data_IF_818162802872
#
_entry.id   IF_818162802872
#
_cell.length_a   1.000
_cell.length_b   1.000
_cell.length_c   1.000
_cell.angle_alpha   90.00
_cell.angle_beta   90.00
_cell.angle_gamma   90.00
#
_symmetry.space_group_name_H-M   'P 1'
#
loop_
_entity.id
_entity.type
_entity.pdbx_description
1 polymer ?
2 non-polymer ?
3 non-polymer ?
4 non-polymer ?
5 water ?
#
# COMPACT_ATOMS: atom_id res chain seq x y z
N UNK A 2 -6.93 -19.63 12.36
CA UNK A 2 -5.53 -19.11 12.24
C UNK A 2 -4.62 -19.84 11.23
N UNK A 3 -4.92 -21.09 10.87
CA UNK A 3 -4.06 -21.73 9.87
C UNK A 3 -4.40 -20.99 8.57
N UNK A 4 -3.37 -20.50 7.90
CA UNK A 4 -3.61 -19.77 6.66
C UNK A 4 -4.07 -20.74 5.57
N UNK A 5 -3.62 -21.98 5.65
CA UNK A 5 -4.07 -22.97 4.67
C UNK A 5 -5.58 -23.08 4.84
N UNK A 6 -6.04 -23.09 6.09
CA UNK A 6 -7.47 -23.19 6.33
C UNK A 6 -8.31 -22.03 5.80
N UNK A 7 -7.82 -20.81 5.98
CA UNK A 7 -8.58 -19.65 5.52
C UNK A 7 -8.66 -19.67 4.00
N UNK A 8 -7.64 -20.17 3.32
CA UNK A 8 -7.68 -20.22 1.86
C UNK A 8 -8.82 -21.18 1.45
N UNK A 9 -8.90 -22.30 2.17
CA UNK A 9 -9.96 -23.27 1.94
C UNK A 9 -11.32 -22.62 2.17
N UNK A 10 -11.44 -21.95 3.30
CA UNK A 10 -12.69 -21.30 3.70
C UNK A 10 -13.21 -20.28 2.71
N UNK A 11 -12.28 -19.49 2.18
CA UNK A 11 -12.63 -18.41 1.29
C UNK A 11 -12.45 -18.70 -0.17
N UNK A 12 -11.95 -19.88 -0.48
CA UNK A 12 -11.66 -20.31 -1.83
C UNK A 12 -10.83 -19.22 -2.43
N UNK A 13 -9.75 -18.88 -1.73
CA UNK A 13 -8.85 -17.79 -2.15
C UNK A 13 -7.36 -18.08 -1.92
N UNK A 14 -6.50 -17.25 -2.51
CA UNK A 14 -5.06 -17.37 -2.37
C UNK A 14 -4.57 -16.26 -1.43
N UNK A 15 -3.76 -16.63 -0.44
CA UNK A 15 -3.27 -15.68 0.53
C UNK A 15 -1.76 -15.50 0.48
N UNK A 16 -1.29 -14.24 0.46
CA UNK A 16 0.11 -13.95 0.44
C UNK A 16 0.41 -13.15 1.68
N UNK A 17 1.25 -13.63 2.60
CA UNK A 17 1.51 -12.83 3.78
C UNK A 17 2.98 -12.61 4.08
N UNK A 18 3.35 -11.38 4.45
CA UNK A 18 4.71 -11.13 4.95
C UNK A 18 4.50 -10.19 6.17
N UNK A 19 5.07 -10.54 7.33
CA UNK A 19 4.91 -9.71 8.52
C UNK A 19 6.27 -9.65 9.17
N UNK A 20 6.63 -8.46 9.62
CA UNK A 20 7.94 -8.28 10.29
C UNK A 20 7.75 -7.45 11.52
N UNK A 21 8.04 -8.04 12.70
CA UNK A 21 7.99 -7.27 13.95
C UNK A 21 9.34 -6.50 13.90
N UNK A 22 9.32 -5.18 13.77
CA UNK A 22 10.57 -4.45 13.60
C UNK A 22 11.43 -4.36 14.87
N UNK A 23 10.86 -4.70 16.03
CA UNK A 23 11.63 -4.65 17.29
C UNK A 23 12.55 -5.88 17.43
N UNK A 24 11.94 -7.03 17.20
CA UNK A 24 12.59 -8.33 17.33
C UNK A 24 13.12 -8.84 16.03
N UNK A 25 12.54 -8.38 14.92
CA UNK A 25 12.96 -8.85 13.61
C UNK A 25 12.27 -10.18 13.28
N UNK A 26 11.32 -10.59 14.10
CA UNK A 26 10.59 -11.83 13.86
C UNK A 26 9.69 -11.69 12.63
N UNK A 27 9.66 -12.71 11.79
CA UNK A 27 8.85 -12.67 10.55
C UNK A 27 7.81 -13.77 10.48
N UNK A 28 6.70 -13.49 9.79
CA UNK A 28 5.71 -14.54 9.57
C UNK A 28 5.57 -14.53 8.05
N UNK A 29 5.59 -15.69 7.42
CA UNK A 29 5.56 -15.76 5.93
C UNK A 29 4.61 -16.80 5.43
N UNK A 30 3.87 -16.49 4.36
CA UNK A 30 2.96 -17.52 3.82
C UNK A 30 2.81 -17.11 2.37
N UNK A 31 3.20 -18.00 1.44
CA UNK A 31 3.20 -17.71 0.01
C UNK A 31 3.91 -16.32 -0.13
N UNK A 32 4.94 -16.10 0.69
CA UNK A 32 5.60 -14.79 0.69
C UNK A 32 6.42 -14.47 -0.54
N UNK A 33 6.67 -15.46 -1.38
CA UNK A 33 7.42 -15.19 -2.59
C UNK A 33 6.54 -15.35 -3.85
N UNK A 34 5.22 -15.35 -3.65
CA UNK A 34 4.30 -15.46 -4.80
C UNK A 34 3.88 -14.04 -5.25
N UNK A 35 3.79 -13.81 -6.56
CA UNK A 35 3.39 -12.51 -7.07
C UNK A 35 1.88 -12.30 -7.03
N UNK A 36 1.51 -11.06 -6.66
CA UNK A 36 0.12 -10.56 -6.56
C UNK A 36 0.09 -9.13 -7.09
N UNK A 37 -1.04 -8.72 -7.67
CA UNK A 37 -1.15 -7.33 -8.10
C UNK A 37 -1.14 -6.57 -6.75
N UNK A 38 -0.31 -5.53 -6.59
CA UNK A 38 -0.35 -4.76 -5.33
C UNK A 38 -1.44 -3.67 -5.35
N UNK A 39 -1.92 -3.33 -6.56
CA UNK A 39 -2.99 -2.33 -6.71
C UNK A 39 -2.70 -1.05 -5.94
N UNK A 40 -3.71 -0.48 -5.25
CA UNK A 40 -3.50 0.79 -4.55
C UNK A 40 -2.58 0.79 -3.37
N UNK A 41 -2.10 -0.37 -2.94
CA UNK A 41 -1.18 -0.34 -1.79
C UNK A 41 0.15 0.32 -2.25
N UNK A 42 0.38 0.37 -3.57
CA UNK A 42 1.58 0.99 -4.16
C UNK A 42 1.59 2.52 -3.87
N UNK A 43 0.42 3.10 -3.63
CA UNK A 43 0.34 4.53 -3.29
C UNK A 43 1.15 4.85 -2.03
N UNK A 44 1.26 3.91 -1.10
CA UNK A 44 2.06 4.18 0.11
C UNK A 44 3.56 4.32 -0.22
N UNK A 45 4.02 3.44 -1.10
CA UNK A 45 5.39 3.45 -1.50
C UNK A 45 5.74 4.74 -2.24
N UNK A 46 4.96 5.12 -3.25
CA UNK A 46 5.17 6.35 -4.00
C UNK A 46 5.13 7.57 -3.09
N UNK A 47 4.13 7.65 -2.23
CA UNK A 47 4.10 8.77 -1.30
C UNK A 47 5.38 8.79 -0.46
N UNK A 48 5.81 7.64 0.05
CA UNK A 48 7.01 7.71 0.92
C UNK A 48 8.24 8.16 0.08
N UNK A 49 8.34 7.67 -1.15
CA UNK A 49 9.50 8.03 -1.99
C UNK A 49 9.53 9.53 -2.21
N UNK A 50 8.36 10.09 -2.50
CA UNK A 50 8.31 11.54 -2.66
C UNK A 50 8.69 12.30 -1.37
N UNK A 51 8.25 11.79 -0.21
CA UNK A 51 8.52 12.42 1.07
C UNK A 51 10.01 12.32 1.40
N UNK A 52 10.72 11.37 0.78
CA UNK A 52 12.20 11.30 0.95
C UNK A 52 12.84 12.50 0.25
N UNK A 53 12.11 13.03 -0.71
CA UNK A 53 12.61 14.12 -1.55
C UNK A 53 12.26 15.50 -1.28
N UNK A 54 11.16 15.69 -0.55
CA UNK A 54 10.65 17.02 -0.27
C UNK A 54 10.40 17.13 1.21
N UNK A 55 11.09 18.07 1.88
CA UNK A 55 10.92 18.25 3.33
C UNK A 55 9.52 18.67 3.66
N UNK A 56 9.07 18.33 4.87
CA UNK A 56 7.73 18.69 5.26
C UNK A 56 7.38 20.17 4.99
N UNK A 57 8.26 21.11 5.35
CA UNK A 57 7.95 22.53 5.15
C UNK A 57 7.86 22.93 3.71
N UNK A 58 8.30 22.06 2.82
CA UNK A 58 8.28 22.34 1.40
C UNK A 58 7.10 21.65 0.67
N UNK A 59 6.22 21.00 1.44
CA UNK A 59 5.10 20.30 0.82
C UNK A 59 4.08 21.28 0.35
N UNK A 60 4.32 22.55 0.63
CA UNK A 60 3.38 23.59 0.19
C UNK A 60 3.59 23.94 -1.27
N UNK A 61 4.62 23.36 -1.85
CA UNK A 61 4.89 23.57 -3.27
C UNK A 61 3.61 23.16 -4.04
N UNK A 62 3.29 23.91 -5.08
CA UNK A 62 2.14 23.64 -5.88
C UNK A 62 2.47 23.06 -7.24
N UNK A 63 1.58 22.19 -7.71
CA UNK A 63 1.68 21.55 -9.03
C UNK A 63 0.37 21.88 -9.82
N UNK A 64 0.50 22.14 -11.11
CA UNK A 64 -0.65 22.48 -11.93
C UNK A 64 -1.32 21.21 -12.44
N UNK A 65 -2.65 21.21 -12.38
CA UNK A 65 -3.45 20.07 -12.81
C UNK A 65 -4.27 20.47 -14.03
N UNK A 66 -4.16 19.68 -15.11
CA UNK A 66 -4.99 19.96 -16.28
C UNK A 66 -5.79 18.72 -16.62
N UNK A 67 -6.70 18.85 -17.59
CA UNK A 67 -7.57 17.77 -17.99
C UNK A 67 -6.87 16.49 -18.38
N UNK A 68 -5.67 16.58 -18.96
CA UNK A 68 -4.91 15.37 -19.35
C UNK A 68 -4.45 14.54 -18.19
N UNK A 69 -4.37 15.15 -17.01
CA UNK A 69 -3.92 14.41 -15.82
C UNK A 69 -5.00 13.55 -15.23
N UNK A 70 -6.25 13.87 -15.53
CA UNK A 70 -7.35 13.15 -14.86
C UNK A 70 -7.65 11.73 -15.30
N UNK A 71 -7.60 10.78 -14.37
CA UNK A 71 -7.96 9.41 -14.70
C UNK A 71 -9.12 9.00 -13.78
N UNK A 72 -9.73 7.85 -14.01
CA UNK A 72 -10.88 7.42 -13.19
C UNK A 72 -10.61 7.25 -11.67
N UNK A 73 -11.67 7.34 -10.86
CA UNK A 73 -11.61 7.20 -9.40
C UNK A 73 -10.62 8.20 -8.79
N UNK A 74 -10.87 9.48 -9.07
CA UNK A 74 -10.05 10.56 -8.53
C UNK A 74 -11.11 11.55 -7.93
N UNK A 75 -11.74 11.14 -6.83
CA UNK A 75 -12.77 12.01 -6.23
C UNK A 75 -12.33 13.42 -5.86
N UNK A 76 -11.04 13.56 -5.57
CA UNK A 76 -10.50 14.85 -5.16
C UNK A 76 -9.92 15.65 -6.28
N UNK A 77 -9.08 14.99 -7.09
CA UNK A 77 -8.39 15.69 -8.15
C UNK A 77 -9.24 16.19 -9.30
N UNK A 78 -10.36 15.53 -9.58
CA UNK A 78 -11.21 15.99 -10.68
C UNK A 78 -11.67 17.44 -10.47
N UNK A 79 -11.68 17.90 -9.23
CA UNK A 79 -12.08 19.26 -8.89
C UNK A 79 -10.97 20.25 -9.15
N UNK A 80 -9.79 19.74 -9.45
CA UNK A 80 -8.68 20.65 -9.63
C UNK A 80 -8.29 20.96 -11.06
N UNK A 81 -9.04 20.49 -12.05
CA UNK A 81 -8.68 20.79 -13.43
C UNK A 81 -8.55 22.29 -13.65
N UNK A 82 -7.41 22.69 -14.19
CA UNK A 82 -7.10 24.09 -14.44
C UNK A 82 -6.66 24.82 -13.18
N UNK A 83 -6.39 24.09 -12.10
CA UNK A 83 -5.99 24.72 -10.84
C UNK A 83 -4.68 24.14 -10.31
N UNK A 84 -4.11 24.76 -9.29
CA UNK A 84 -2.92 24.22 -8.68
C UNK A 84 -3.25 23.49 -7.38
N UNK A 85 -2.42 22.51 -7.02
CA UNK A 85 -2.59 21.74 -5.78
C UNK A 85 -1.23 21.57 -5.12
N UNK A 86 -1.22 21.58 -3.79
CA UNK A 86 0.03 21.40 -3.06
C UNK A 86 0.41 19.93 -3.07
N UNK A 87 1.73 19.67 -2.91
CA UNK A 87 2.24 18.28 -2.80
C UNK A 87 1.60 17.67 -1.53
N UNK A 88 1.38 18.48 -0.51
CA UNK A 88 0.77 17.97 0.74
C UNK A 88 -0.66 17.43 0.42
N UNK A 89 -1.45 18.25 -0.26
CA UNK A 89 -2.83 17.85 -0.62
C UNK A 89 -2.83 16.65 -1.59
N UNK A 90 -1.86 16.58 -2.52
CA UNK A 90 -1.78 15.41 -3.42
C UNK A 90 -1.64 14.12 -2.60
N UNK A 91 -0.70 14.14 -1.68
CA UNK A 91 -0.47 12.94 -0.89
C UNK A 91 -1.68 12.64 0.00
N UNK A 92 -2.27 13.66 0.60
CA UNK A 92 -3.47 13.42 1.41
C UNK A 92 -4.58 12.78 0.53
N UNK A 93 -4.74 13.28 -0.70
CA UNK A 93 -5.77 12.76 -1.59
C UNK A 93 -5.45 11.33 -1.98
N UNK A 94 -4.19 11.09 -2.28
CA UNK A 94 -3.76 9.74 -2.61
C UNK A 94 -3.98 8.74 -1.44
N UNK A 95 -3.58 9.10 -0.23
CA UNK A 95 -3.61 8.17 0.89
C UNK A 95 -4.97 7.99 1.55
N UNK A 96 -5.74 9.08 1.59
CA UNK A 96 -7.03 9.02 2.24
C UNK A 96 -8.17 8.59 1.33
N UNK A 97 -8.11 8.99 0.07
CA UNK A 97 -9.19 8.71 -0.84
C UNK A 97 -8.75 7.79 -1.97
N UNK A 98 -7.53 7.27 -1.87
CA UNK A 98 -6.97 6.42 -2.94
C UNK A 98 -7.21 7.10 -4.30
N UNK A 99 -6.97 8.42 -4.35
CA UNK A 99 -7.20 9.18 -5.58
C UNK A 99 -6.14 8.79 -6.62
N UNK A 100 -6.57 8.30 -7.78
CA UNK A 100 -5.62 7.79 -8.76
C UNK A 100 -4.84 8.86 -9.45
N UNK A 101 -5.50 9.99 -9.74
CA UNK A 101 -4.83 11.06 -10.40
C UNK A 101 -3.75 11.59 -9.47
N UNK A 102 -4.03 11.60 -8.17
CA UNK A 102 -3.05 12.08 -7.18
C UNK A 102 -1.84 11.17 -7.23
N UNK A 103 -2.08 9.87 -7.25
CA UNK A 103 -0.94 8.95 -7.25
C UNK A 103 -0.11 9.15 -8.55
N UNK A 104 -0.77 9.31 -9.70
CA UNK A 104 -0.04 9.51 -10.93
C UNK A 104 0.84 10.77 -10.84
N UNK A 105 0.29 11.83 -10.25
CA UNK A 105 1.04 13.08 -10.12
C UNK A 105 2.21 12.95 -9.20
N UNK A 106 2.07 12.09 -8.21
CA UNK A 106 3.11 11.87 -7.25
C UNK A 106 4.24 11.13 -7.95
N UNK A 107 3.88 10.15 -8.76
CA UNK A 107 4.88 9.39 -9.52
C UNK A 107 5.63 10.36 -10.47
N UNK A 108 4.90 11.24 -11.13
CA UNK A 108 5.50 12.27 -12.04
C UNK A 108 6.46 13.18 -11.28
N UNK A 109 6.04 13.63 -10.10
CA UNK A 109 6.87 14.47 -9.24
C UNK A 109 8.16 13.76 -8.83
N UNK A 110 8.07 12.46 -8.56
CA UNK A 110 9.24 11.67 -8.19
C UNK A 110 10.20 11.60 -9.39
N UNK A 111 9.64 11.72 -10.58
CA UNK A 111 10.41 11.69 -11.82
C UNK A 111 9.98 10.61 -12.82
N UNK A 112 8.83 9.98 -12.63
CA UNK A 112 8.40 8.92 -13.54
C UNK A 112 8.51 7.49 -13.04
N UNK A 113 7.91 6.55 -13.77
CA UNK A 113 7.97 5.14 -13.38
C UNK A 113 9.43 4.64 -13.30
N UNK A 114 10.25 5.14 -14.22
CA UNK A 114 11.65 4.76 -14.30
C UNK A 114 12.36 5.12 -13.01
N UNK A 115 12.08 6.30 -12.47
CA UNK A 115 12.70 6.69 -11.23
C UNK A 115 12.20 5.86 -10.03
N UNK A 116 10.94 5.43 -10.05
CA UNK A 116 10.43 4.61 -8.95
C UNK A 116 11.22 3.32 -8.95
N UNK A 117 11.39 2.76 -10.14
CA UNK A 117 12.13 1.54 -10.32
C UNK A 117 13.57 1.70 -9.82
N UNK A 118 14.16 2.85 -10.12
CA UNK A 118 15.53 3.14 -9.70
C UNK A 118 15.62 3.13 -8.17
N UNK A 119 14.65 3.75 -7.50
CA UNK A 119 14.65 3.75 -6.04
C UNK A 119 14.43 2.36 -5.43
N UNK A 120 13.55 1.57 -6.03
CA UNK A 120 13.27 0.22 -5.55
C UNK A 120 14.54 -0.61 -5.66
N UNK A 121 15.21 -0.55 -6.82
CA UNK A 121 16.48 -1.26 -6.97
C UNK A 121 17.47 -0.79 -5.88
N UNK A 122 17.48 0.49 -5.55
CA UNK A 122 18.40 0.97 -4.53
C UNK A 122 18.10 0.40 -3.15
N UNK A 123 16.81 0.16 -2.88
CA UNK A 123 16.34 -0.37 -1.59
C UNK A 123 16.49 -1.86 -1.63
N UNK A 124 17.07 -2.36 -2.71
CA UNK A 124 17.30 -3.79 -2.84
C UNK A 124 16.09 -4.60 -3.21
N UNK A 125 15.18 -3.98 -3.94
CA UNK A 125 13.95 -4.64 -4.36
C UNK A 125 14.01 -4.86 -5.86
N UNK A 126 14.23 -6.10 -6.29
CA UNK A 126 14.31 -6.40 -7.72
C UNK A 126 13.05 -7.14 -8.08
N UNK A 127 12.05 -7.07 -7.18
CA UNK A 127 10.81 -7.78 -7.37
C UNK A 127 9.60 -6.92 -7.72
N UNK A 128 9.32 -5.94 -6.87
CA UNK A 128 8.22 -5.02 -7.07
C UNK A 128 8.40 -4.41 -8.47
N UNK A 129 7.39 -4.60 -9.33
CA UNK A 129 7.47 -4.26 -10.75
C UNK A 129 6.44 -3.26 -11.32
N UNK A 130 6.67 -1.95 -11.08
CA UNK A 130 5.73 -0.94 -11.60
C UNK A 130 6.01 -0.78 -13.08
N UNK A 131 4.96 -0.88 -13.87
CA UNK A 131 5.06 -0.74 -15.32
C UNK A 131 4.07 0.30 -15.78
N UNK A 132 2.88 0.30 -15.19
CA UNK A 132 1.86 1.24 -15.64
C UNK A 132 1.39 2.27 -14.63
N UNK A 133 0.73 3.32 -15.09
CA UNK A 133 0.16 4.31 -14.16
C UNK A 133 -1.29 3.85 -13.88
N UNK A 134 -1.98 4.56 -13.00
CA UNK A 134 -3.36 4.27 -12.73
C UNK A 134 -4.10 4.84 -13.95
N UNK A 135 -5.24 4.27 -14.31
CA UNK A 135 -5.81 3.17 -13.58
C UNK A 135 -5.37 1.84 -14.18
N UNK A 136 -4.71 1.90 -15.34
CA UNK A 136 -4.24 0.70 -16.04
C UNK A 136 -3.45 -0.33 -15.21
N UNK A 137 -2.73 0.13 -14.19
CA UNK A 137 -1.99 -0.80 -13.34
C UNK A 137 -2.93 -1.72 -12.60
N UNK A 138 -4.22 -1.38 -12.54
CA UNK A 138 -5.23 -2.18 -11.81
C UNK A 138 -5.75 -3.38 -12.61
N UNK A 139 -5.40 -3.46 -13.90
CA UNK A 139 -5.83 -4.57 -14.77
C UNK A 139 -4.84 -5.71 -14.57
N UNK A 140 -5.05 -6.48 -13.52
CA UNK A 140 -4.15 -7.57 -13.21
C UNK A 140 -4.42 -8.81 -14.02
N UNK A 141 -3.34 -9.50 -14.35
CA UNK A 141 -3.46 -10.79 -15.00
C UNK A 141 -2.41 -11.75 -14.43
N UNK A 142 -2.86 -12.92 -13.99
CA UNK A 142 -1.96 -13.95 -13.44
C UNK A 142 -0.83 -14.19 -14.49
N UNK A 143 -1.13 -14.07 -15.77
CA UNK A 143 -0.10 -14.31 -16.78
C UNK A 143 0.95 -13.21 -16.92
N UNK A 144 0.74 -12.09 -16.26
CA UNK A 144 1.70 -11.01 -16.36
C UNK A 144 2.22 -10.56 -14.99
N UNK A 145 3.48 -10.12 -14.98
CA UNK A 145 4.15 -9.64 -13.78
C UNK A 145 3.94 -8.14 -13.64
N UNK A 146 3.26 -7.53 -14.62
CA UNK A 146 3.09 -6.07 -14.58
C UNK A 146 2.42 -5.60 -13.29
N UNK A 147 3.06 -4.63 -12.66
CA UNK A 147 2.52 -4.04 -11.39
C UNK A 147 2.16 -5.06 -10.29
N UNK A 148 3.06 -6.01 -10.09
CA UNK A 148 2.87 -7.00 -9.06
C UNK A 148 4.09 -6.97 -8.18
N UNK A 149 3.96 -7.59 -7.00
CA UNK A 149 5.10 -7.81 -6.11
C UNK A 149 4.78 -9.03 -5.26
N UNK A 150 5.74 -9.48 -4.42
CA UNK A 150 5.53 -10.61 -3.52
C UNK A 150 5.36 -9.96 -2.17
N UNK A 151 4.64 -10.61 -1.28
CA UNK A 151 4.46 -10.03 0.04
C UNK A 151 5.81 -9.64 0.69
N UNK A 152 6.79 -10.54 0.54
CA UNK A 152 8.11 -10.29 1.17
C UNK A 152 8.86 -9.12 0.58
N UNK A 153 8.90 -9.04 -0.74
CA UNK A 153 9.60 -7.93 -1.39
C UNK A 153 8.92 -6.61 -1.04
N UNK A 154 7.58 -6.62 -1.11
CA UNK A 154 6.83 -5.40 -0.80
C UNK A 154 6.98 -4.97 0.66
N UNK A 155 6.91 -5.92 1.59
CA UNK A 155 7.09 -5.61 3.01
C UNK A 155 8.50 -5.12 3.32
N UNK A 156 9.54 -5.77 2.77
CA UNK A 156 10.91 -5.28 2.98
C UNK A 156 11.07 -3.84 2.52
N UNK A 157 10.45 -3.48 1.42
CA UNK A 157 10.56 -2.12 0.89
C UNK A 157 9.80 -1.16 1.80
N UNK A 158 8.61 -1.58 2.28
CA UNK A 158 7.86 -0.70 3.20
C UNK A 158 8.70 -0.45 4.52
N UNK A 159 9.28 -1.51 5.02
CA UNK A 159 10.11 -1.43 6.21
C UNK A 159 11.30 -0.45 6.01
N UNK A 160 12.01 -0.57 4.89
CA UNK A 160 13.21 0.25 4.63
C UNK A 160 12.86 1.68 4.39
N UNK A 161 11.78 1.89 3.62
CA UNK A 161 11.27 3.22 3.27
C UNK A 161 10.61 3.99 4.41
N UNK A 162 9.85 3.30 5.25
CA UNK A 162 9.08 3.98 6.30
C UNK A 162 9.42 3.64 7.75
N UNK A 163 9.52 2.35 8.04
CA UNK A 163 9.78 1.91 9.41
C UNK A 163 11.21 2.19 9.84
N UNK A 164 12.18 1.69 9.09
CA UNK A 164 13.60 1.88 9.41
C UNK A 164 14.24 2.61 8.21
N UNK A 165 13.92 3.90 8.00
CA UNK A 165 14.46 4.60 6.84
C UNK A 165 14.95 6.05 6.90
N UNK A 166 14.74 6.82 5.84
CA UNK A 166 15.26 8.18 5.88
C UNK A 166 14.26 9.33 5.93
N UNK A 167 13.00 9.05 6.27
CA UNK A 167 12.05 10.14 6.35
C UNK A 167 12.23 10.92 7.62
N UNK A 168 11.95 12.20 7.57
CA UNK A 168 12.09 13.01 8.76
C UNK A 168 11.01 12.60 9.72
N UNK A 169 11.14 13.02 10.97
CA UNK A 169 10.11 12.78 11.97
C UNK A 169 8.77 13.39 11.49
N UNK A 170 8.81 14.60 10.92
CA UNK A 170 7.60 15.28 10.45
C UNK A 170 6.95 14.58 9.24
N UNK A 171 7.74 14.18 8.25
CA UNK A 171 7.16 13.47 7.10
C UNK A 171 6.64 12.07 7.47
N UNK A 172 7.33 11.37 8.35
CA UNK A 172 6.88 10.07 8.78
C UNK A 172 5.56 10.22 9.56
N UNK A 173 5.47 11.23 10.42
CA UNK A 173 4.25 11.45 11.18
C UNK A 173 3.09 11.83 10.22
N UNK A 174 3.37 12.73 9.29
CA UNK A 174 2.38 13.13 8.28
C UNK A 174 1.79 11.88 7.55
N UNK A 175 2.69 11.07 7.01
CA UNK A 175 2.26 9.87 6.28
C UNK A 175 1.61 8.76 7.16
N UNK A 176 2.17 8.47 8.33
CA UNK A 176 1.57 7.43 9.15
C UNK A 176 0.21 7.89 9.74
N UNK A 177 0.07 9.19 10.00
CA UNK A 177 -1.18 9.79 10.52
C UNK A 177 -2.28 9.62 9.45
N UNK A 178 -1.93 9.79 8.16
CA UNK A 178 -2.90 9.58 7.09
C UNK A 178 -3.34 8.12 7.06
N UNK A 179 -2.39 7.22 7.23
CA UNK A 179 -2.68 5.78 7.22
C UNK A 179 -3.50 5.35 8.46
N UNK A 180 -3.17 5.94 9.60
CA UNK A 180 -3.89 5.66 10.85
C UNK A 180 -5.35 6.11 10.73
N UNK A 181 -5.55 7.30 10.19
CA UNK A 181 -6.87 7.90 10.10
C UNK A 181 -7.68 7.55 8.87
N UNK A 182 -7.10 6.75 7.99
CA UNK A 182 -7.71 6.32 6.76
C UNK A 182 -8.85 5.35 7.11
N UNK A 183 -10.09 5.81 7.00
CA UNK A 183 -11.19 4.94 7.37
C UNK A 183 -11.52 3.95 6.27
N UNK A 184 -11.04 4.17 5.04
CA UNK A 184 -11.33 3.19 4.01
C UNK A 184 -10.75 1.83 4.32
N UNK A 185 -9.83 1.72 5.28
CA UNK A 185 -9.22 0.42 5.56
C UNK A 185 -9.79 -0.33 6.77
N UNK A 186 -10.89 0.19 7.30
CA UNK A 186 -11.54 -0.40 8.49
C UNK A 186 -11.99 -1.88 8.40
N UNK A 187 -12.43 -2.34 7.24
CA UNK A 187 -12.87 -3.72 7.11
C UNK A 187 -11.73 -4.72 6.90
N UNK A 188 -10.49 -4.22 6.89
CA UNK A 188 -9.36 -5.10 6.58
C UNK A 188 -8.53 -5.43 7.80
N UNK A 189 -7.21 -5.22 7.75
CA UNK A 189 -6.34 -5.55 8.91
C UNK A 189 -6.93 -4.95 10.19
N UNK A 190 -7.34 -3.69 10.09
CA UNK A 190 -7.92 -2.95 11.20
C UNK A 190 -9.04 -3.74 11.88
N UNK A 191 -9.81 -4.48 11.09
CA UNK A 191 -10.95 -5.30 11.57
C UNK A 191 -10.51 -6.56 12.29
N UNK A 192 -9.33 -7.08 11.96
CA UNK A 192 -8.88 -8.32 12.58
C UNK A 192 -7.89 -8.25 13.72
N UNK A 193 -7.35 -7.07 14.02
CA UNK A 193 -6.36 -7.00 15.08
C UNK A 193 -7.10 -6.75 16.40
N UNK A 194 -6.45 -7.01 17.54
CA UNK A 194 -7.13 -6.75 18.82
C UNK A 194 -7.46 -5.26 18.83
N UNK A 195 -8.63 -4.92 19.35
CA UNK A 195 -9.13 -3.55 19.36
C UNK A 195 -8.30 -2.46 20.06
N UNK A 196 -7.25 -2.85 20.75
CA UNK A 196 -6.38 -1.89 21.44
C UNK A 196 -5.10 -1.72 20.63
N UNK A 197 -5.10 -2.23 19.42
CA UNK A 197 -3.92 -2.11 18.57
C UNK A 197 -4.11 -0.86 17.72
N UNK A 198 -3.04 -0.18 17.31
CA UNK A 198 -3.23 0.96 16.40
C UNK A 198 -2.80 0.38 15.02
N UNK A 199 -3.51 0.71 13.96
CA UNK A 199 -3.16 0.17 12.64
C UNK A 199 -3.11 1.31 11.62
N UNK A 200 -1.95 1.51 10.97
CA UNK A 200 -1.81 2.53 9.92
C UNK A 200 -1.74 1.75 8.62
N UNK A 201 -2.81 1.78 7.83
CA UNK A 201 -2.90 0.99 6.61
C UNK A 201 -3.18 1.75 5.32
N UNK A 202 -2.97 1.05 4.22
CA UNK A 202 -3.33 1.52 2.86
C UNK A 202 -3.84 0.28 2.18
N UNK A 203 -5.08 0.34 1.69
CA UNK A 203 -5.66 -0.84 1.05
C UNK A 203 -5.45 -0.83 -0.48
N UNK A 204 -5.87 -1.92 -1.12
CA UNK A 204 -5.79 -1.96 -2.56
C UNK A 204 -6.88 -2.92 -3.04
N UNK A 205 -7.37 -2.71 -4.26
CA UNK A 205 -8.28 -3.69 -4.89
C UNK A 205 -8.06 -3.48 -6.39
N UNK A 206 -7.54 -4.50 -7.10
CA UNK A 206 -7.38 -4.39 -8.55
C UNK A 206 -8.78 -4.64 -9.14
N UNK A 207 -8.94 -4.40 -10.43
CA UNK A 207 -10.20 -4.64 -11.11
C UNK A 207 -10.49 -6.15 -11.29
N UNK A 208 -9.45 -6.97 -11.33
CA UNK A 208 -9.67 -8.38 -11.61
C UNK A 208 -9.18 -9.38 -10.55
N UNK A 209 -9.67 -10.63 -10.71
CA UNK A 209 -9.38 -11.77 -9.84
C UNK A 209 -9.56 -11.56 -8.35
N UNK A 210 -10.55 -10.75 -7.99
CA UNK A 210 -10.83 -10.44 -6.60
C UNK A 210 -9.52 -10.09 -5.85
N UNK A 211 -8.66 -9.33 -6.52
CA UNK A 211 -7.35 -8.93 -5.98
C UNK A 211 -7.62 -7.91 -4.89
N UNK A 212 -7.47 -8.33 -3.65
CA UNK A 212 -7.80 -7.47 -2.52
C UNK A 212 -6.63 -7.50 -1.52
N UNK A 213 -6.12 -6.32 -1.14
CA UNK A 213 -4.91 -6.21 -0.32
C UNK A 213 -5.03 -5.19 0.77
N UNK A 214 -4.14 -5.29 1.76
CA UNK A 214 -4.05 -4.26 2.77
C UNK A 214 -2.61 -4.38 3.29
N UNK A 215 -1.93 -3.24 3.48
CA UNK A 215 -0.57 -3.27 4.04
C UNK A 215 -0.65 -2.32 5.21
N UNK A 216 0.09 -2.58 6.27
CA UNK A 216 -0.01 -1.65 7.38
C UNK A 216 1.20 -1.69 8.29
N UNK A 217 1.23 -0.69 9.14
CA UNK A 217 2.20 -0.57 10.23
C UNK A 217 1.25 -0.74 11.41
N UNK A 218 1.46 -1.83 12.15
CA UNK A 218 0.58 -2.25 13.26
C UNK A 218 1.39 -2.10 14.53
N UNK A 219 0.78 -1.44 15.49
CA UNK A 219 1.40 -1.15 16.77
C UNK A 219 0.65 -1.84 17.88
N UNK A 220 1.26 -2.89 18.46
CA UNK A 220 0.61 -3.61 19.56
C UNK A 220 0.59 -2.62 20.72
N UNK A 221 -0.46 -2.67 21.53
CA UNK A 221 -0.60 -1.78 22.69
C UNK A 221 0.61 -1.99 23.59
N UNK A 222 1.41 -0.93 23.76
CA UNK A 222 2.60 -1.03 24.61
C UNK A 222 3.91 -1.04 23.86
N UNK A 223 3.83 -1.21 22.53
CA UNK A 223 5.01 -1.25 21.69
C UNK A 223 5.00 -0.07 20.72
N UNK A 224 6.14 0.61 20.59
CA UNK A 224 6.22 1.75 19.71
C UNK A 224 6.80 1.39 18.35
N UNK A 225 7.45 0.23 18.26
CA UNK A 225 8.05 -0.25 17.01
C UNK A 225 6.88 -0.95 16.32
N UNK A 226 6.69 -0.68 15.03
CA UNK A 226 5.55 -1.35 14.42
C UNK A 226 5.88 -2.75 13.88
N UNK A 227 4.82 -3.48 13.63
CA UNK A 227 4.96 -4.75 12.97
C UNK A 227 4.53 -4.36 11.53
N UNK A 228 5.34 -4.64 10.53
CA UNK A 228 5.00 -4.35 9.12
C UNK A 228 4.18 -5.55 8.66
N UNK A 229 2.96 -5.31 8.16
CA UNK A 229 2.09 -6.40 7.73
C UNK A 229 1.58 -6.20 6.31
N UNK A 230 1.94 -7.15 5.45
CA UNK A 230 1.49 -7.15 4.06
C UNK A 230 0.60 -8.39 3.80
N UNK A 231 -0.66 -8.11 3.41
CA UNK A 231 -1.57 -9.20 3.04
C UNK A 231 -2.09 -8.93 1.62
N UNK A 232 -1.79 -9.87 0.73
CA UNK A 232 -2.28 -9.76 -0.64
C UNK A 232 -3.16 -11.01 -0.81
N UNK A 233 -4.32 -10.86 -1.47
CA UNK A 233 -5.16 -12.00 -1.73
C UNK A 233 -5.79 -11.88 -3.14
N UNK A 234 -6.18 -13.01 -3.71
CA UNK A 234 -6.88 -13.00 -5.00
C UNK A 234 -7.60 -14.33 -5.18
N UNK A 235 -8.37 -14.46 -6.24
CA UNK A 235 -9.08 -15.72 -6.44
C UNK A 235 -8.90 -16.16 -7.84
N UNK A 236 -9.45 -17.34 -8.16
CA UNK A 236 -9.24 -17.92 -9.47
C UNK A 236 -9.96 -17.30 -10.67
N UNK A 237 -11.16 -16.75 -10.46
CA UNK A 237 -11.92 -16.16 -11.56
C UNK A 237 -11.80 -14.64 -11.71
N UNK A 238 -11.60 -14.20 -12.95
CA UNK A 238 -11.44 -12.80 -13.24
C UNK A 238 -12.47 -11.88 -12.62
N UNK A 239 -13.72 -12.33 -12.61
CA UNK A 239 -14.82 -11.51 -12.10
C UNK A 239 -15.24 -11.77 -10.64
N UNK A 240 -14.49 -12.60 -9.95
CA UNK A 240 -14.77 -12.89 -8.52
C UNK A 240 -14.76 -11.61 -7.70
N UNK A 241 -15.65 -11.56 -6.71
CA UNK A 241 -15.76 -10.43 -5.79
C UNK A 241 -14.96 -10.80 -4.54
N UNK A 242 -14.18 -9.85 -3.99
CA UNK A 242 -13.44 -10.26 -2.78
C UNK A 242 -14.30 -10.10 -1.53
N UNK A 243 -13.92 -10.82 -0.47
CA UNK A 243 -14.57 -10.71 0.85
C UNK A 243 -13.49 -10.17 1.81
N UNK A 244 -13.68 -8.93 2.26
CA UNK A 244 -12.74 -8.28 3.14
C UNK A 244 -12.52 -9.08 4.40
N UNK A 245 -13.53 -9.88 4.81
CA UNK A 245 -13.36 -10.67 6.02
C UNK A 245 -12.18 -11.61 5.90
N UNK A 246 -11.87 -11.98 4.67
CA UNK A 246 -10.73 -12.85 4.51
C UNK A 246 -9.45 -12.17 5.03
N UNK A 247 -9.30 -10.89 4.71
CA UNK A 247 -8.09 -10.15 5.13
C UNK A 247 -8.11 -9.94 6.63
N UNK A 248 -9.29 -9.62 7.15
CA UNK A 248 -9.48 -9.44 8.60
C UNK A 248 -9.03 -10.73 9.33
N UNK A 249 -9.54 -11.88 8.89
CA UNK A 249 -9.19 -13.15 9.54
C UNK A 249 -7.75 -13.51 9.37
N UNK A 250 -7.16 -13.16 8.24
CA UNK A 250 -5.73 -13.43 8.06
C UNK A 250 -4.89 -12.61 9.05
N UNK A 251 -5.27 -11.35 9.24
CA UNK A 251 -4.53 -10.48 10.14
C UNK A 251 -4.70 -10.98 11.59
N UNK A 252 -5.92 -11.35 11.97
CA UNK A 252 -6.13 -11.88 13.31
C UNK A 252 -5.18 -13.07 13.58
N UNK A 253 -5.11 -14.02 12.65
CA UNK A 253 -4.23 -15.17 12.77
C UNK A 253 -2.73 -14.84 12.82
N UNK A 254 -2.30 -14.00 11.90
CA UNK A 254 -0.88 -13.63 11.89
C UNK A 254 -0.47 -12.90 13.15
N UNK A 255 -1.29 -11.98 13.64
CA UNK A 255 -0.96 -11.20 14.83
C UNK A 255 -0.75 -12.07 16.08
N UNK A 256 -1.45 -13.21 16.13
CA UNK A 256 -1.27 -14.17 17.25
C UNK A 256 0.15 -14.73 17.31
N UNK A 257 0.91 -14.58 16.22
CA UNK A 257 2.28 -15.06 16.15
C UNK A 257 3.25 -14.09 16.81
N UNK A 258 2.77 -12.91 17.16
CA UNK A 258 3.60 -11.89 17.76
C UNK A 258 3.23 -11.62 19.22
#
# INVERSE_FOLDING_TARGET
MKELNDLEKKYNAHIGVYALDTKSGKEVKFNSDKRFAYASTSKAINSAILLEQVPYNKLNKKVHINKDDIVAYSPILEKYVGKDITLKALIEASMTYSDNTANNKIIKEIGGIKKVKQRLKELGDKVTNPVRYDIELQYYSPKSKKDTSTPAAFGKTLNKLIANGKLSKENKKFLLDLMLNNKSGDTLIKDGVPKDYKVADKSGQAITYASRNDVAFVYPKGQSEPIVLVIFTNKDNKSDKPNDKLISETAKSVMKEF
#
